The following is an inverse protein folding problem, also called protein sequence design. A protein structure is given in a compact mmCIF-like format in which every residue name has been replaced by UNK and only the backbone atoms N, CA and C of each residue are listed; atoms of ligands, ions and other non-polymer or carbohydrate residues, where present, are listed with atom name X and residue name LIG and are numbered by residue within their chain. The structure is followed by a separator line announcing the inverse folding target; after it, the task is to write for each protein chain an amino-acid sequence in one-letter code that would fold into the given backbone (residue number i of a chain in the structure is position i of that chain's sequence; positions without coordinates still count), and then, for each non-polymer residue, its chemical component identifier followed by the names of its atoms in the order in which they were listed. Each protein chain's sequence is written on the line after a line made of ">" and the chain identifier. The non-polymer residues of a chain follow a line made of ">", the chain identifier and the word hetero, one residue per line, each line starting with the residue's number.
data_IF_589062399057
#
_entry.id   IF_589062399057
#
_cell.length_a   1.000
_cell.length_b   1.000
_cell.length_c   1.000
_cell.angle_alpha   90.00
_cell.angle_beta   90.00
_cell.angle_gamma   90.00
#
_symmetry.space_group_name_H-M   'P 1'
#
loop_
_entity.id
_entity.type
_entity.pdbx_description
1 polymer ?
#
# COMPACT_ATOMS: atom_id res chain seq x y z
N UNK A 1 -34.73 6.28 -3.84
CA UNK A 1 -34.22 7.63 -4.05
C UNK A 1 -33.17 7.84 -5.28
N UNK A 2 -32.91 7.93 -6.35
CA UNK A 2 -31.65 7.68 -7.22
C UNK A 2 -31.25 8.82 -6.90
N UNK A 3 -29.71 9.14 -5.86
CA UNK A 3 -29.09 10.01 -6.14
C UNK A 3 -28.86 10.75 -7.63
N UNK A 4 -29.12 11.77 -7.78
CA UNK A 4 -28.17 13.00 -8.91
C UNK A 4 -26.83 12.86 -9.08
N UNK A 5 -25.64 12.36 -9.09
CA UNK A 5 -24.76 12.53 -9.33
C UNK A 5 -24.40 13.50 -9.93
N UNK A 6 -24.49 14.92 -8.89
CA UNK A 6 -24.36 16.00 -9.94
C UNK A 6 -22.56 15.86 -9.97
N UNK A 7 -22.51 16.57 -11.41
CA UNK A 7 -21.09 16.89 -11.96
C UNK A 7 -20.47 18.34 -11.06
N UNK A 8 -19.34 17.62 -10.09
CA UNK A 8 -19.09 18.94 -8.57
C UNK A 8 -18.01 19.50 -10.29
N UNK A 9 -18.00 20.85 -10.65
CA UNK A 9 -16.77 21.27 -11.54
C UNK A 9 -15.48 20.99 -10.95
N UNK A 10 -14.49 20.32 -11.47
CA UNK A 10 -13.61 20.09 -11.45
C UNK A 10 -12.38 20.84 -11.18
N UNK A 11 -11.70 21.80 -11.47
CA UNK A 11 -10.56 22.78 -11.66
C UNK A 11 -9.21 21.65 -11.17
N UNK A 12 -8.04 21.34 -12.33
CA UNK A 12 -7.32 20.60 -11.91
C UNK A 12 -6.45 21.55 -11.07
N UNK A 13 -6.00 20.41 -9.77
CA UNK A 13 -5.62 21.20 -8.35
C UNK A 13 -3.75 21.45 -8.82
N UNK A 14 -2.97 20.03 -9.30
CA UNK A 14 -1.81 20.29 -10.04
C UNK A 14 -2.01 19.06 -10.95
N UNK A 15 -0.43 18.94 -11.47
CA UNK A 15 -0.03 17.84 -12.34
C UNK A 15 1.19 17.87 -12.23
N UNK A 16 1.37 16.57 -11.96
CA UNK A 16 2.94 15.82 -11.59
C UNK A 16 3.66 15.17 -12.74
N UNK A 17 4.39 15.91 -13.64
CA UNK A 17 5.29 15.18 -14.70
C UNK A 17 4.38 15.70 -15.88
N UNK A 18 4.72 15.83 -17.43
CA UNK A 18 4.58 16.34 -18.12
C UNK A 18 4.76 17.58 -18.48
N UNK A 19 4.82 17.74 -19.43
CA UNK A 19 4.96 19.33 -20.59
C UNK A 19 4.28 20.02 -19.91
N UNK A 20 3.02 20.01 -19.28
CA UNK A 20 1.59 20.78 -18.69
C UNK A 20 2.10 20.59 -17.04
N UNK A 21 2.95 19.83 -16.24
CA UNK A 21 3.23 19.28 -15.23
C UNK A 21 3.48 20.69 -14.64
N UNK A 22 2.51 20.94 -13.45
CA UNK A 22 2.66 22.15 -12.21
C UNK A 22 3.19 22.13 -10.70
N UNK A 23 3.96 20.85 -10.78
CA UNK A 23 4.66 20.75 -9.84
C UNK A 23 6.25 20.53 -9.36
N UNK A 24 7.38 21.34 -8.90
CA UNK A 24 8.61 20.72 -9.08
C UNK A 24 8.57 19.34 -8.87
N UNK A 25 9.85 18.43 -9.35
CA UNK A 25 10.19 17.08 -9.10
C UNK A 25 11.25 17.23 -8.46
N UNK A 26 10.95 16.45 -7.38
CA UNK A 26 12.34 16.22 -6.70
C UNK A 26 12.71 14.24 -6.60
N UNK A 27 13.84 14.77 -6.89
CA UNK A 27 14.43 12.92 -7.35
C UNK A 27 14.91 12.25 -5.44
N UNK A 28 15.51 10.89 -5.58
CA UNK A 28 16.34 10.54 -4.70
C UNK A 28 17.73 11.08 -4.21
N UNK A 29 17.84 11.86 -5.20
CA UNK A 29 19.46 12.43 -4.79
C UNK A 29 19.27 14.04 -4.45
N UNK A 30 17.84 14.33 -4.14
CA UNK A 30 17.62 15.57 -4.16
C UNK A 30 17.76 16.82 -4.81
N UNK A 31 18.15 16.09 -6.33
CA UNK A 31 18.21 17.43 -7.72
C UNK A 31 16.60 17.81 -7.76
N UNK A 32 16.27 19.08 -7.78
CA UNK A 32 15.24 19.56 -8.37
C UNK A 32 15.14 19.94 -9.55
N UNK A 33 13.64 19.56 -10.31
CA UNK A 33 13.23 19.91 -11.68
C UNK A 33 12.10 20.82 -11.53
N UNK A 34 12.05 21.95 -11.96
CA UNK A 34 11.41 23.11 -11.87
C UNK A 34 10.30 23.21 -13.29
N UNK A 35 9.03 23.18 -13.79
CA UNK A 35 8.50 23.17 -14.66
C UNK A 35 9.09 24.60 -15.28
N UNK A 36 8.80 24.34 -16.60
CA UNK A 36 9.17 25.32 -17.91
C UNK A 36 10.85 25.34 -17.82
N UNK A 37 11.60 24.83 -16.82
CA UNK A 37 12.89 24.93 -16.96
C UNK A 37 13.31 23.78 -17.60
N UNK A 38 14.30 24.06 -18.69
CA UNK A 38 15.62 23.48 -19.77
C UNK A 38 15.98 22.06 -18.83
N UNK A 39 16.13 21.69 -18.02
CA UNK A 39 16.55 20.24 -17.01
C UNK A 39 14.80 19.58 -16.90
N UNK A 40 13.95 20.29 -16.59
CA UNK A 40 12.56 19.56 -16.69
C UNK A 40 12.19 19.38 -17.50
N UNK A 41 12.15 19.89 -19.09
CA UNK A 41 11.90 19.80 -20.45
C UNK A 41 12.60 18.74 -20.75
N UNK A 42 14.18 18.86 -20.29
CA UNK A 42 15.43 17.85 -20.81
C UNK A 42 15.10 15.90 -20.04
N UNK A 43 14.41 16.28 -19.26
CA UNK A 43 13.95 14.55 -18.08
C UNK A 43 13.97 13.81 -19.31
N UNK A 44 14.36 12.25 -18.91
CA UNK A 44 14.57 11.34 -19.62
C UNK A 44 14.24 11.51 -21.15
N UNK A 45 15.45 12.27 -21.64
CA UNK A 45 15.42 12.35 -22.97
C UNK A 45 14.69 13.52 -23.56
N UNK A 46 14.10 14.34 -23.03
CA UNK A 46 13.13 15.58 -23.66
C UNK A 46 11.64 15.32 -23.23
N UNK A 47 11.60 14.36 -22.16
CA UNK A 47 10.49 14.03 -21.38
C UNK A 47 10.29 14.78 -20.21
N UNK A 48 9.14 15.78 -19.52
CA UNK A 48 9.20 16.46 -18.64
C UNK A 48 8.64 15.63 -17.24
N UNK A 49 9.29 14.48 -17.48
CA UNK A 49 8.91 13.71 -15.81
C UNK A 49 10.22 12.35 -15.48
N UNK A 50 10.02 12.67 -13.78
CA UNK A 50 10.70 11.17 -13.97
C UNK A 50 10.20 9.73 -13.82
N UNK A 51 9.33 9.63 -14.08
CA UNK A 51 8.38 8.19 -14.49
C UNK A 51 7.23 8.71 -15.71
N UNK A 52 7.37 7.28 -16.45
CA UNK A 52 6.85 7.45 -17.70
C UNK A 52 5.65 6.12 -17.44
N UNK A 53 4.79 6.44 -18.55
CA UNK A 53 3.70 4.91 -18.70
C UNK A 53 3.06 4.40 -17.67
N UNK A 54 3.29 4.99 -16.41
CA UNK A 54 3.03 4.48 -14.97
C UNK A 54 1.64 3.66 -14.90
N UNK A 55 1.20 3.27 -14.09
CA UNK A 55 0.40 2.04 -13.56
C UNK A 55 -0.57 2.27 -12.13
N UNK A 56 -1.35 2.34 -12.05
CA UNK A 56 -2.15 2.46 -10.73
C UNK A 56 -1.54 3.37 -9.76
N UNK A 57 -1.26 4.33 -9.90
CA UNK A 57 -1.49 5.77 -8.93
C UNK A 57 -2.39 5.52 -7.94
N UNK A 58 -2.14 5.29 -6.66
CA UNK A 58 -3.11 5.70 -5.57
C UNK A 58 -2.48 6.16 -4.56
N UNK A 59 -3.36 7.00 -3.57
CA UNK A 59 -3.10 8.28 -2.47
C UNK A 59 -2.68 6.56 -1.14
N UNK A 60 -1.96 7.06 -0.30
CA UNK A 60 -1.81 6.14 0.72
C UNK A 60 -1.68 7.05 2.27
N UNK A 61 -2.08 8.30 1.97
CA UNK A 61 -2.02 8.90 3.18
C UNK A 61 -0.39 9.90 3.41
N UNK A 62 -0.55 10.80 4.05
CA UNK A 62 0.32 11.72 3.88
C UNK A 62 1.28 12.45 2.99
N UNK A 63 0.39 12.43 1.92
CA UNK A 63 0.66 12.67 0.80
C UNK A 63 1.61 11.89 -0.26
N UNK A 64 1.64 10.64 0.28
CA UNK A 64 2.09 9.86 -0.19
C UNK A 64 1.16 8.81 -1.50
N UNK A 65 1.84 8.96 -2.72
CA UNK A 65 1.16 8.16 -4.26
C UNK A 65 2.24 7.29 -4.03
N UNK A 66 1.76 6.09 -3.99
CA UNK A 66 2.53 4.87 -4.68
C UNK A 66 1.57 4.18 -6.33
N UNK A 67 2.61 4.31 -7.22
CA UNK A 67 2.45 3.67 -8.56
C UNK A 67 3.79 2.89 -8.69
N UNK A 68 3.48 2.12 -9.79
CA UNK A 68 4.28 1.11 -10.54
C UNK A 68 4.74 2.29 -11.71
N UNK A 69 5.95 2.82 -12.18
CA UNK A 69 7.04 3.30 -12.65
C UNK A 69 7.33 2.11 -13.76
N UNK A 70 6.45 2.05 -15.28
CA UNK A 70 6.98 0.95 -16.31
C UNK A 70 8.32 1.42 -16.89
N UNK A 71 8.55 3.05 -17.03
CA UNK A 71 9.51 3.52 -17.85
C UNK A 71 9.43 3.26 -19.32
N UNK A 72 8.64 3.07 -19.68
CA UNK A 72 8.17 2.51 -21.30
C UNK A 72 7.24 3.68 -21.69
N UNK A 73 7.72 4.55 -23.08
CA UNK A 73 7.42 5.36 -23.71
C UNK A 73 6.43 4.43 -25.08
N UNK A 74 5.29 4.30 -24.92
CA UNK A 74 4.45 4.30 -26.27
C UNK A 74 4.88 4.80 -27.83
N UNK A 75 5.57 5.98 -27.77
CA UNK A 75 5.61 6.67 -28.91
C UNK A 75 6.35 6.26 -29.88
N UNK A 76 7.57 6.18 -28.95
CA UNK A 76 9.08 5.50 -29.66
C UNK A 76 9.14 3.64 -29.01
N UNK A 77 8.40 3.30 -28.40
CA UNK A 77 8.13 1.90 -28.46
C UNK A 77 9.39 1.72 -27.98
N UNK A 78 9.67 2.26 -26.86
CA UNK A 78 11.02 2.06 -25.97
C UNK A 78 10.58 2.26 -24.19
N UNK A 79 12.06 1.66 -24.02
CA UNK A 79 12.07 1.44 -22.41
C UNK A 79 13.50 3.01 -22.19
N UNK A 80 12.38 4.11 -21.88
CA UNK A 80 13.66 4.88 -21.01
C UNK A 80 14.08 5.06 -19.68
N UNK A 81 14.14 4.08 -19.00
CA UNK A 81 14.09 3.61 -17.56
C UNK A 81 14.10 1.99 -17.28
N UNK A 82 13.81 1.86 -16.07
CA UNK A 82 13.86 0.81 -15.56
C UNK A 82 12.42 0.62 -14.90
N UNK A 83 11.93 -0.55 -15.21
CA UNK A 83 10.48 -0.79 -14.45
C UNK A 83 10.65 -0.73 -12.98
N UNK A 84 10.00 0.17 -12.10
CA UNK A 84 10.19 0.07 -10.97
C UNK A 84 8.77 0.10 -9.79
N UNK A 85 8.84 -0.15 -8.56
CA UNK A 85 7.34 0.70 -7.00
C UNK A 85 8.20 1.93 -6.58
N UNK A 86 7.38 2.79 -7.02
CA UNK A 86 7.74 4.25 -6.91
C UNK A 86 6.86 4.52 -5.59
N UNK A 87 7.72 5.58 -4.46
CA UNK A 87 6.65 6.19 -3.89
C UNK A 87 7.00 7.66 -4.37
N UNK A 88 5.93 8.49 -4.36
CA UNK A 88 5.55 10.30 -4.70
C UNK A 88 5.45 10.65 -3.54
N UNK A 89 6.02 11.38 -2.91
CA UNK A 89 5.15 12.62 -1.87
C UNK A 89 4.63 13.84 -2.49
N UNK A 90 3.44 14.14 -2.43
CA UNK A 90 3.20 15.46 -2.94
C UNK A 90 3.39 16.14 -1.98
N UNK A 91 3.01 17.51 -1.83
CA UNK A 91 3.00 18.52 -1.04
C UNK A 91 2.55 19.91 -2.25
N UNK A 92 1.22 19.97 -1.64
CA UNK A 92 0.41 20.83 -2.44
C UNK A 92 0.43 22.24 -2.05
N UNK A 93 1.40 22.84 -1.13
CA UNK A 93 1.58 23.86 -0.20
C UNK A 93 3.29 24.53 -0.85
N UNK A 94 4.06 23.74 -0.95
CA UNK A 94 4.77 23.42 -1.99
C UNK A 94 5.03 23.55 -3.08
N UNK A 95 4.31 22.75 -3.87
CA UNK A 95 3.77 22.98 -5.08
C UNK A 95 5.06 21.85 -5.58
N UNK A 96 5.31 20.63 -4.89
CA UNK A 96 6.02 19.96 -4.87
C UNK A 96 5.54 18.16 -5.06
N UNK A 97 6.24 17.59 -5.71
CA UNK A 97 6.02 16.07 -6.28
C UNK A 97 7.76 15.34 -5.60
N UNK A 98 8.28 14.85 -4.53
CA UNK A 98 9.38 14.28 -4.28
C UNK A 98 9.15 12.88 -4.34
N UNK A 99 10.40 12.12 -5.28
CA UNK A 99 10.63 10.55 -4.82
C UNK A 99 10.85 10.82 -3.69
N UNK A 100 10.51 9.78 -2.78
CA UNK A 100 11.12 9.56 -1.41
C UNK A 100 11.19 7.61 -1.55
N UNK A 101 11.16 7.02 -2.32
CA UNK A 101 11.76 5.79 -2.39
C UNK A 101 11.16 4.60 -3.92
N UNK A 102 12.27 4.05 -4.41
CA UNK A 102 11.92 3.08 -5.29
C UNK A 102 12.80 2.02 -5.31
N UNK A 103 12.27 0.84 -5.37
CA UNK A 103 12.84 -0.26 -6.27
C UNK A 103 12.40 -0.98 -7.00
N UNK A 104 13.50 -1.52 -8.11
CA UNK A 104 14.04 -1.76 -9.64
C UNK A 104 13.99 -3.38 -9.26
N UNK A 105 13.01 -3.98 -10.56
CA UNK A 105 12.33 -5.17 -10.38
C UNK A 105 13.82 -5.88 -10.81
N UNK A 106 15.00 -5.57 -11.63
CA UNK A 106 15.65 -6.41 -12.33
C UNK A 106 15.39 -6.74 -13.56
N UNK A 107 14.11 -6.51 -14.27
CA UNK A 107 13.24 -6.40 -15.69
C UNK A 107 12.61 -5.63 -15.58
N UNK A 108 11.78 -5.57 -17.02
CA UNK A 108 11.20 -4.20 -17.82
C UNK A 108 9.55 -4.86 -17.92
N UNK A 109 8.94 -4.36 -17.68
CA UNK A 109 7.28 -4.51 -17.88
C UNK A 109 7.04 -3.43 -18.39
N UNK A 110 6.75 -3.00 -19.87
CA UNK A 110 5.83 -2.19 -20.69
C UNK A 110 4.87 -1.64 -20.05
N UNK A 111 3.71 -2.72 -19.98
CA UNK A 111 2.50 -2.26 -19.52
C UNK A 111 1.69 -2.79 -18.03
N UNK A 112 0.91 -2.09 -17.55
CA UNK A 112 0.24 -2.49 -15.99
C UNK A 112 1.17 -3.12 -15.14
N UNK A 113 0.92 -3.50 -13.97
CA UNK A 113 2.05 -3.41 -12.45
C UNK A 113 1.02 -2.50 -11.51
N UNK A 114 1.66 -2.88 -10.54
CA UNK A 114 0.62 -2.55 -9.18
C UNK A 114 2.11 -2.48 -8.18
N UNK A 115 1.45 -1.52 -7.41
CA UNK A 115 2.33 -0.80 -5.94
C UNK A 115 1.31 -0.52 -4.35
N UNK A 116 1.08 -1.52 -4.10
CA UNK A 116 0.41 -1.43 -2.32
C UNK A 116 1.07 -1.47 -1.39
N UNK A 117 0.90 -0.41 -0.44
CA UNK A 117 1.21 -1.10 0.77
C UNK A 117 0.17 -1.97 1.69
N UNK A 118 0.89 -2.25 2.20
CA UNK A 118 0.83 -3.66 3.08
C UNK A 118 0.38 -3.95 4.63
N UNK A 119 -0.17 -3.98 5.64
CA UNK A 119 -0.63 -3.44 7.24
C UNK A 119 1.22 -4.06 7.97
N UNK A 120 2.03 -4.53 7.22
CA UNK A 120 2.95 -4.65 7.44
C UNK A 120 4.07 -3.06 7.33
N UNK A 121 3.55 -2.29 6.69
CA UNK A 121 4.75 -1.41 6.01
C UNK A 121 5.09 -1.96 5.24
N UNK A 122 5.29 -3.01 4.42
CA UNK A 122 6.19 -3.50 2.77
C UNK A 122 5.00 -2.88 2.23
N UNK A 123 5.79 -3.32 0.45
CA UNK A 123 5.22 -3.00 -0.32
C UNK A 123 5.13 -3.87 -1.48
N UNK A 124 3.48 -4.56 -1.73
CA UNK A 124 3.25 -5.64 -2.49
C UNK A 124 3.27 -5.39 -3.94
N UNK A 125 3.88 -5.62 -4.92
CA UNK A 125 4.02 -5.26 -6.66
C UNK A 125 3.82 -6.43 -7.14
N UNK A 126 3.33 -6.24 -8.55
CA UNK A 126 3.49 -6.85 -9.39
C UNK A 126 4.21 -6.26 -10.70
N UNK A 127 5.00 -7.82 -11.62
CA UNK A 127 5.32 -7.25 -12.71
C UNK A 127 5.34 -8.11 -13.71
N UNK A 128 5.83 -8.28 -14.94
CA UNK A 128 6.27 -9.34 -16.18
C UNK A 128 7.37 -9.62 -16.90
N UNK A 129 7.77 -9.65 -17.42
CA UNK A 129 9.56 -9.05 -18.58
C UNK A 129 8.55 -9.29 -19.74
N UNK A 130 8.52 -7.64 -20.25
CA UNK A 130 8.14 -7.74 -21.38
C UNK A 130 9.14 -7.87 -23.38
N UNK A 131 10.14 -8.49 -22.47
CA UNK A 131 11.02 -9.76 -23.51
C UNK A 131 10.97 -11.21 -22.92
N UNK A 132 10.93 -12.02 -23.74
CA UNK A 132 11.23 -13.57 -23.56
C UNK A 132 12.80 -13.28 -22.67
N UNK A 133 12.97 -13.16 -21.42
CA UNK A 133 13.86 -13.18 -20.18
C UNK A 133 15.29 -14.23 -20.84
N UNK A 134 15.65 -14.52 -22.03
CA UNK A 134 16.44 -15.53 -22.54
C UNK A 134 17.09 -16.63 -21.34
N UNK A 135 16.82 -16.21 -20.11
CA UNK A 135 17.57 -17.00 -18.87
C UNK A 135 15.96 -17.95 -18.27
N UNK A 136 15.46 -18.13 -18.71
CA UNK A 136 13.79 -19.06 -18.13
C UNK A 136 13.49 -18.22 -17.12
N UNK A 137 13.22 -17.50 -16.82
CA UNK A 137 12.72 -17.05 -15.76
C UNK A 137 11.30 -16.02 -15.88
N UNK A 138 10.56 -17.04 -15.33
CA UNK A 138 8.81 -16.34 -14.93
C UNK A 138 8.41 -15.72 -16.06
N UNK A 139 6.67 -15.99 -16.09
CA UNK A 139 6.18 -15.24 -17.25
C UNK A 139 5.72 -13.52 -16.13
N UNK A 140 5.21 -14.25 -14.84
CA UNK A 140 4.58 -12.73 -14.50
C UNK A 140 5.70 -13.08 -13.16
N UNK A 141 5.66 -12.23 -12.22
CA UNK A 141 6.01 -12.27 -10.81
C UNK A 141 4.94 -11.17 -9.50
N UNK A 142 5.05 -11.99 -8.59
CA UNK A 142 4.75 -11.37 -7.34
C UNK A 142 5.56 -10.87 -6.35
N UNK A 143 5.63 -9.56 -5.31
CA UNK A 143 6.69 -9.51 -4.60
C UNK A 143 6.49 -8.75 -3.52
N UNK A 144 6.59 -8.64 -2.36
CA UNK A 144 6.58 -8.24 -1.30
C UNK A 144 8.05 -7.71 -0.94
N UNK A 145 8.25 -6.12 -0.90
CA UNK A 145 9.03 -5.15 -0.36
C UNK A 145 9.18 -4.78 0.74
N UNK A 146 10.41 -5.30 1.60
CA UNK A 146 10.23 -4.04 3.26
C UNK A 146 10.69 -3.10 2.94
N UNK A 147 9.50 -1.88 3.13
CA UNK A 147 10.38 -0.74 2.71
C UNK A 147 11.21 0.19 3.03
N UNK A 148 11.94 -0.31 4.02
CA UNK A 148 13.04 0.26 5.23
C UNK A 148 14.74 -0.31 4.31
N UNK A 149 14.75 -1.55 4.09
CA UNK A 149 15.54 -2.44 3.45
C UNK A 149 15.77 -2.28 2.22
N UNK A 150 14.77 -2.25 1.50
CA UNK A 150 14.39 -2.95 -0.05
C UNK A 150 14.74 -4.41 -0.43
N UNK A 151 15.11 -5.24 1.16
CA UNK A 151 15.05 -6.27 0.53
C UNK A 151 13.63 -6.70 -0.27
N UNK A 152 13.68 -8.14 -0.56
CA UNK A 152 12.13 -8.56 -0.95
C UNK A 152 11.94 -9.79 0.84
N UNK A 153 11.07 -9.95 1.15
CA UNK A 153 10.53 -10.70 2.15
C UNK A 153 10.22 -11.86 1.75
N UNK A 154 9.32 -11.82 0.38
CA UNK A 154 8.39 -13.23 -0.31
C UNK A 154 8.12 -13.04 -1.82
N UNK A 155 8.81 -13.91 -2.82
CA UNK A 155 8.06 -13.82 -4.46
C UNK A 155 6.79 -14.49 -4.69
N UNK A 156 6.01 -14.55 -5.57
CA UNK A 156 5.51 -15.80 -6.12
C UNK A 156 5.69 -15.60 -7.47
N UNK A 157 6.19 -16.71 -8.33
CA UNK A 157 6.33 -16.37 -9.86
C UNK A 157 5.86 -17.35 -10.36
N UNK A 158 5.28 -17.18 -12.04
CA UNK A 158 4.45 -17.50 -11.99
C UNK A 158 4.76 -18.07 -13.56
N UNK A 159 4.83 -19.24 -13.98
CA UNK A 159 5.57 -20.13 -15.01
C UNK A 159 4.05 -20.31 -16.14
N UNK A 160 4.00 -20.27 -17.37
CA UNK A 160 2.99 -20.81 -18.62
C UNK A 160 3.95 -22.06 -18.94
N UNK A 161 2.77 -22.36 -19.81
CA UNK A 161 4.01 -23.72 -20.51
C UNK A 161 4.21 -22.98 -21.99
N UNK A 162 5.37 -23.16 -22.29
CA UNK A 162 6.11 -22.82 -23.63
C UNK A 162 5.60 -22.87 -24.79
N UNK A 163 4.23 -23.45 -24.63
CA UNK A 163 3.65 -23.44 -26.36
C UNK A 163 2.79 -22.33 -26.61
N UNK A 164 2.92 -21.42 -25.35
CA UNK A 164 2.67 -20.12 -26.12
C UNK A 164 3.19 -19.25 -26.77
N UNK A 165 3.87 -19.73 -28.06
CA UNK A 165 4.50 -18.70 -29.29
C UNK A 165 4.35 -17.57 -29.16
N UNK A 166 4.99 -16.59 -29.61
CA UNK A 166 4.70 -15.31 -29.83
C UNK A 166 3.33 -14.80 -30.10
N UNK A 167 2.12 -14.26 -29.80
CA UNK A 167 1.32 -14.18 -30.08
C UNK A 167 1.49 -12.27 -31.42
N UNK A 168 2.67 -12.28 -31.68
CA UNK A 168 3.06 -11.41 -32.12
C UNK A 168 2.86 -11.46 -33.86
N UNK A 169 1.56 -11.65 -34.27
CA UNK A 169 1.37 -11.75 -35.16
C UNK A 169 1.82 -10.11 -36.26
N UNK A 170 2.02 -10.16 -37.22
CA UNK A 170 2.54 -8.94 -37.74
C UNK A 170 2.30 -7.60 -37.69
N UNK A 171 0.78 -7.56 -37.32
CA UNK A 171 -0.27 -6.32 -37.42
C UNK A 171 -0.35 -5.82 -35.69
N UNK A 172 0.27 -6.76 -34.43
CA UNK A 172 0.27 -5.92 -33.44
C UNK A 172 1.63 -5.17 -33.03
N UNK A 173 2.45 -4.76 -33.98
CA UNK A 173 3.34 -3.52 -34.23
C UNK A 173 3.28 -2.93 -34.57
N UNK A 174 2.41 -2.37 -34.16
CA UNK A 174 1.90 -0.77 -33.65
C UNK A 174 1.68 -0.15 -32.40
N UNK A 175 1.39 -0.95 -31.54
CA UNK A 175 0.82 -0.80 -29.99
C UNK A 175 2.54 -1.55 -29.19
N UNK A 176 3.58 -1.79 -29.93
CA UNK A 176 4.47 -2.19 -28.79
C UNK A 176 4.99 -3.22 -27.55
N UNK A 177 3.62 -3.93 -27.60
CA UNK A 177 2.95 -4.59 -26.89
C UNK A 177 3.40 -6.28 -27.42
N UNK A 178 4.45 -6.63 -27.86
CA UNK A 178 5.01 -8.36 -27.85
C UNK A 178 4.80 -8.65 -26.41
N UNK A 179 3.84 -9.62 -26.31
CA UNK A 179 3.59 -9.61 -25.08
C UNK A 179 3.87 -11.30 -24.76
N UNK A 180 4.75 -11.75 -24.02
CA UNK A 180 5.38 -13.50 -24.32
C UNK A 180 4.57 -13.59 -22.35
N UNK A 181 4.04 -14.96 -22.45
CA UNK A 181 3.53 -15.38 -21.49
C UNK A 181 2.42 -14.73 -20.59
N UNK A 182 2.66 -14.89 -19.51
CA UNK A 182 1.24 -14.64 -18.20
C UNK A 182 1.62 -13.17 -18.18
N UNK A 183 0.98 -11.79 -17.94
CA UNK A 183 0.59 -10.88 -17.82
C UNK A 183 -0.45 -10.54 -16.49
N UNK A 184 0.07 -9.25 -15.49
CA UNK A 184 -0.72 -8.94 -13.87
C UNK A 184 -0.91 -7.84 -14.49
N UNK A 185 -2.52 -7.26 -14.41
CA UNK A 185 -2.91 -5.90 -14.45
C UNK A 185 -2.58 -5.17 -13.32
N UNK A 186 -2.82 -5.76 -11.96
CA UNK A 186 -2.70 -5.63 -10.57
C UNK A 186 -2.90 -7.03 -9.70
N UNK A 187 -2.55 -6.96 -8.47
CA UNK A 187 -2.41 -7.66 -7.28
C UNK A 187 -2.96 -7.58 -6.04
N UNK A 188 -4.21 -7.78 -5.26
CA UNK A 188 -4.52 -7.64 -3.83
C UNK A 188 -4.54 -8.38 -3.33
N UNK A 189 -3.88 -8.11 -2.50
CA UNK A 189 -4.14 -9.03 -0.71
C UNK A 189 -5.37 -9.17 0.21
N UNK A 190 -6.11 -10.22 0.09
CA UNK A 190 -7.32 -10.46 1.08
C UNK A 190 -6.83 -10.83 2.54
N UNK A 191 -7.11 -10.75 3.67
CA UNK A 191 -7.14 -11.61 4.87
C UNK A 191 -7.88 -12.16 5.47
N UNK A 192 -8.19 -13.64 6.03
CA UNK A 192 -9.61 -13.82 6.21
C UNK A 192 -10.58 -13.05 7.39
N UNK A 193 -9.63 -12.05 8.63
CA UNK A 193 -9.89 -11.44 9.46
C UNK A 193 -9.43 -10.17 9.72
N UNK A 194 -9.85 -9.22 10.61
CA UNK A 194 -8.99 -8.37 10.82
C UNK A 194 -7.49 -8.88 11.49
N UNK A 195 -6.86 -7.80 11.25
CA UNK A 195 -5.23 -8.20 12.01
C UNK A 195 -5.07 -7.25 13.63
N UNK A 196 -4.80 -7.52 14.14
CA UNK A 196 -4.19 -7.49 15.22
C UNK A 196 -2.90 -7.79 16.19
N UNK A 197 -2.51 -6.90 15.91
CA UNK A 197 -0.69 -6.84 15.73
C UNK A 197 0.00 -5.98 17.45
N UNK A 198 0.70 -6.59 17.95
CA UNK A 198 1.28 -5.83 19.26
C UNK A 198 0.71 -5.71 20.17
N UNK A 199 -0.81 -6.87 20.15
CA UNK A 199 -1.75 -6.47 21.69
C UNK A 199 -0.93 -6.49 22.98
N UNK A 200 -0.40 -5.68 23.76
CA UNK A 200 -0.35 -6.15 25.11
C UNK A 200 -1.45 -5.36 26.36
N UNK A 201 -0.90 -5.90 27.43
CA UNK A 201 -1.62 -5.50 28.71
C UNK A 201 -0.82 -5.01 29.46
N UNK A 202 -0.94 -3.69 29.80
CA UNK A 202 0.23 -2.86 31.10
C UNK A 202 -0.86 -2.41 32.09
N UNK A 203 -0.17 -3.19 33.15
CA UNK A 203 -1.01 -2.57 34.73
C UNK A 203 0.14 -1.03 35.23
N UNK A 204 -0.53 -0.58 35.74
CA UNK A 204 -0.17 0.71 36.55
C UNK A 204 -0.90 0.87 37.96
N UNK A 205 0.03 0.79 38.93
CA UNK A 205 -0.43 0.99 40.53
C UNK A 205 -0.36 2.83 40.73
N UNK A 206 -1.24 3.57 40.67
CA UNK A 206 -0.87 5.02 41.09
C UNK A 206 -0.44 5.04 42.79
N UNK A 207 -1.28 3.99 43.80
CA UNK A 207 -1.07 4.48 44.83
C UNK A 207 -0.04 3.33 45.87
N UNK A 208 0.92 1.67 45.05
CA UNK A 208 1.13 0.92 45.89
C UNK A 208 0.42 0.44 46.69
N UNK A 209 -1.44 0.37 46.82
CA UNK A 209 -2.40 -0.24 47.24
C UNK A 209 -3.01 -1.00 45.79
N UNK A 210 -3.12 -2.53 46.52
CA UNK A 210 -3.96 -3.19 45.51
C UNK A 210 -5.82 -3.15 44.72
N UNK A 211 -6.00 -1.59 45.66
CA UNK A 211 -7.29 -1.00 44.72
C UNK A 211 -7.23 0.36 43.82
N UNK A 212 -6.27 0.51 43.69
CA UNK A 212 -5.94 1.72 42.69
C UNK A 212 -4.89 0.93 41.25
N UNK A 213 -5.83 0.23 40.94
CA UNK A 213 -4.62 -1.09 39.87
C UNK A 213 -5.30 -0.06 38.89
N UNK A 214 -5.23 0.53 37.74
CA UNK A 214 -5.24 1.07 36.43
C UNK A 214 -5.16 -0.45 35.04
N UNK A 215 -5.58 -0.94 34.10
CA UNK A 215 -5.00 -1.67 33.42
C UNK A 215 -5.52 -1.16 32.17
N UNK A 216 -4.22 -1.19 30.97
CA UNK A 216 -4.71 -0.74 29.96
C UNK A 216 -4.35 -1.49 28.66
N UNK A 217 -4.98 -2.37 27.59
CA UNK A 217 -4.50 -3.05 26.59
C UNK A 217 -4.47 -2.48 25.09
N UNK A 218 -3.42 -2.30 24.89
CA UNK A 218 -3.09 -1.56 23.90
C UNK A 218 -3.02 -2.53 22.11
N UNK A 219 -3.37 -2.02 21.22
CA UNK A 219 -2.96 -2.65 20.07
C UNK A 219 -2.84 -1.79 18.90
N UNK A 220 -2.03 -2.63 18.18
CA UNK A 220 -2.72 -1.67 16.07
C UNK A 220 -2.94 -3.13 15.61
N UNK A 221 -4.49 -2.61 14.79
CA UNK A 221 -5.53 -3.30 14.14
C UNK A 221 -5.74 -2.67 12.83
N UNK A 222 -5.87 -3.22 12.10
CA UNK A 222 -6.07 -3.32 10.09
C UNK A 222 -7.40 -4.05 9.98
N UNK A 223 -8.16 -3.44 9.13
CA UNK A 223 -9.07 -4.21 8.00
C UNK A 223 -8.50 -5.47 7.50
N UNK A 224 -9.52 -6.21 6.72
CA UNK A 224 -8.84 -7.32 6.34
C UNK A 224 -8.65 -7.22 4.99
N UNK A 225 -9.31 -6.02 4.19
CA UNK A 225 -9.16 -5.65 3.07
C UNK A 225 -8.49 -4.18 3.05
N UNK A 226 -7.48 -3.59 1.69
CA UNK A 226 -7.62 -2.36 1.35
C UNK A 226 -8.43 -1.28 1.35
N UNK A 227 -9.03 -0.25 2.28
CA UNK A 227 -9.67 0.60 1.63
C UNK A 227 -9.42 2.37 1.62
N UNK A 228 -9.93 2.81 0.49
CA UNK A 228 -9.79 4.45 0.08
C UNK A 228 -10.66 5.29 1.30
N UNK A 229 -11.43 4.56 2.11
CA UNK A 229 -12.17 5.57 2.97
C UNK A 229 -12.33 4.85 4.16
N UNK A 230 -12.30 5.69 5.71
CA UNK A 230 -12.91 5.10 6.77
C UNK A 230 -13.45 3.98 6.74
N UNK A 231 -13.61 3.29 7.53
CA UNK A 231 -14.47 2.02 7.55
C UNK A 231 -14.43 2.06 9.31
N UNK A 232 -15.82 1.47 9.30
CA UNK A 232 -16.10 1.31 10.70
C UNK A 232 -16.14 -0.49 11.07
N UNK A 233 -15.70 -0.18 12.09
CA UNK A 233 -15.14 -1.27 13.17
C UNK A 233 -15.71 -1.26 14.93
N UNK A 234 -15.82 -2.64 15.81
CA UNK A 234 -15.37 -2.19 16.94
C UNK A 234 -14.76 -3.15 17.65
N UNK A 235 -15.05 -2.98 19.10
CA UNK A 235 -14.04 -4.11 19.70
C UNK A 235 -14.64 -4.44 21.25
N UNK A 236 -14.60 -5.99 21.60
CA UNK A 236 -14.46 -6.63 22.57
C UNK A 236 -13.31 -6.85 23.76
N UNK A 237 -13.75 -6.62 24.75
CA UNK A 237 -12.80 -6.65 25.61
C UNK A 237 -13.53 -8.32 26.40
N UNK A 238 -13.64 -9.59 26.25
CA UNK A 238 -13.73 -10.20 27.10
C UNK A 238 -12.79 -11.14 28.28
N UNK A 239 -13.14 -11.40 29.64
CA UNK A 239 -12.88 -12.19 30.34
C UNK A 239 -12.41 -13.63 29.83
N UNK A 240 -11.10 -14.36 29.41
CA UNK A 240 -10.92 -15.41 28.95
C UNK A 240 -11.80 -17.22 29.72
N UNK A 241 -11.63 -16.98 31.52
CA UNK A 241 -12.17 -17.53 31.69
C UNK A 241 -13.61 -17.89 32.03
N UNK A 242 -14.49 -16.63 31.90
CA UNK A 242 -16.11 -16.38 32.11
C UNK A 242 -16.57 -15.85 30.78
N UNK A 243 -16.01 -15.64 30.17
CA UNK A 243 -16.80 -15.39 28.85
C UNK A 243 -17.68 -13.84 29.34
N UNK A 244 -17.24 -13.48 30.16
CA UNK A 244 -18.07 -12.37 30.73
C UNK A 244 -17.40 -11.14 29.42
N UNK A 245 -17.97 -10.37 28.56
CA UNK A 245 -17.44 -8.70 28.41
C UNK A 245 -17.60 -7.90 29.50
N UNK A 246 -16.13 -6.85 29.30
CA UNK A 246 -15.75 -6.08 30.42
C UNK A 246 -15.66 -4.97 29.79
N UNK A 247 -15.55 -4.90 28.61
CA UNK A 247 -15.87 -2.98 27.73
C UNK A 247 -16.10 -3.88 26.55
N UNK A 248 -16.40 -2.58 25.47
CA UNK A 248 -16.52 -2.78 23.99
C UNK A 248 -16.49 -1.36 23.73
N UNK A 249 -16.58 -0.98 22.38
CA UNK A 249 -16.50 0.50 21.73
C UNK A 249 -16.23 0.88 20.01
N UNK A 250 -16.72 1.42 19.57
CA UNK A 250 -17.02 1.64 18.09
C UNK A 250 -15.40 2.30 17.55
N UNK A 251 -14.55 2.27 16.51
CA UNK A 251 -13.56 2.99 16.04
C UNK A 251 -13.96 2.60 14.56
N UNK A 252 -13.27 3.71 13.75
CA UNK A 252 -12.60 3.82 12.60
C UNK A 252 -11.66 3.01 12.19
N UNK A 253 -11.46 1.71 11.05
CA UNK A 253 -10.46 1.51 10.33
C UNK A 253 -9.53 2.92 9.84
N UNK A 254 -7.92 3.05 9.62
CA UNK A 254 -7.41 3.99 8.91
C UNK A 254 -7.31 3.54 7.42
N UNK A 255 -7.76 4.53 6.92
CA UNK A 255 -7.51 4.43 5.31
C UNK A 255 -5.78 3.49 5.02
N UNK A 256 -6.11 2.62 3.99
CA UNK A 256 -5.37 2.65 2.65
C UNK A 256 -4.19 1.58 3.83
N UNK A 257 -4.81 0.62 4.57
CA UNK A 257 -4.21 -0.46 5.84
C UNK A 257 -2.90 0.16 6.96
N UNK A 258 -3.40 1.64 6.85
CA UNK A 258 -2.43 2.50 7.64
C UNK A 258 -2.98 2.02 8.90
N UNK A 259 -1.77 1.97 10.08
CA UNK A 259 -2.09 1.63 11.41
C UNK A 259 -3.18 2.31 12.06
N UNK A 260 -4.53 1.11 12.68
CA UNK A 260 -5.31 2.09 13.95
C UNK A 260 -4.77 1.46 15.31
N UNK A 261 -4.62 2.69 16.06
CA UNK A 261 -4.58 2.37 17.43
C UNK A 261 -5.19 2.28 18.06
N UNK A 262 -5.74 1.37 19.13
CA UNK A 262 -6.61 1.37 20.11
C UNK A 262 -5.78 0.77 21.70
N UNK A 263 -6.20 1.81 22.12
CA UNK A 263 -5.94 1.98 23.81
C UNK A 263 -7.14 2.16 24.47
N UNK A 264 -7.27 0.76 25.09
CA UNK A 264 -8.48 0.80 25.85
C UNK A 264 -8.11 0.58 27.60
N UNK A 265 -8.79 1.65 28.13
CA UNK A 265 -8.48 1.36 29.47
C UNK A 265 -9.50 0.59 30.16
N UNK A 266 -9.27 -0.14 31.50
CA UNK A 266 -10.37 -0.88 31.84
C UNK A 266 -9.97 -0.50 34.06
N UNK A 267 -11.48 -0.25 34.34
CA UNK A 267 -11.46 0.23 35.64
C UNK A 267 -11.03 -1.17 36.44
N UNK A 268 -10.73 -0.35 37.93
CA UNK A 268 -10.15 -1.65 39.09
C UNK A 268 -11.23 -2.11 39.69
N UNK A 269 -12.47 -2.54 39.34
CA UNK A 269 -13.58 -3.18 39.65
C UNK A 269 -13.49 -3.88 38.34
N UNK A 270 -12.36 -4.59 37.82
CA UNK A 270 -12.66 -4.77 36.69
C UNK A 270 -11.36 -5.83 36.96
N UNK A 271 -11.16 -6.27 37.77
CA UNK A 271 -9.81 -6.97 38.72
C UNK A 271 -10.05 -8.73 37.65
N UNK A 272 -9.78 -8.98 36.27
CA UNK A 272 -9.90 -9.71 35.81
C UNK A 272 -8.73 -10.50 34.77
N UNK A 273 -8.02 -9.57 33.88
CA UNK A 273 -7.38 -9.88 33.04
C UNK A 273 -5.85 -10.15 33.73
N UNK A 274 -5.66 -10.69 35.01
CA UNK A 274 -4.58 -11.26 35.43
C UNK A 274 -4.53 -12.61 34.94
N UNK A 275 -5.57 -13.42 34.71
CA UNK A 275 -5.65 -14.50 34.23
C UNK A 275 -6.37 -14.55 32.74
N UNK A 276 -5.44 -13.35 32.15
CA UNK A 276 -6.12 -12.85 30.61
C UNK A 276 -7.10 -12.38 30.28
N UNK A 277 -7.48 -11.98 29.12
CA UNK A 277 -8.36 -11.85 28.39
C UNK A 277 -8.29 -11.97 27.19
N UNK A 278 -9.28 -12.08 26.25
CA UNK A 278 -9.39 -11.90 24.65
C UNK A 278 -9.60 -10.08 24.24
N UNK A 279 -8.95 -9.58 23.59
CA UNK A 279 -9.40 -8.56 22.24
C UNK A 279 -9.90 -8.98 21.30
N UNK A 280 -11.26 -8.97 21.32
CA UNK A 280 -12.29 -9.35 19.88
C UNK A 280 -12.18 -7.75 19.18
N UNK A 281 -11.65 -8.07 17.68
CA UNK A 281 -11.77 -7.03 16.72
C UNK A 281 -12.67 -7.34 15.91
N UNK A 282 -14.08 -6.38 15.29
CA UNK A 282 -14.98 -7.06 14.34
C UNK A 282 -14.86 -5.52 13.38
N UNK A 283 -14.62 -6.22 11.57
CA UNK A 283 -14.96 -5.24 11.02
C UNK A 283 -16.42 -4.89 10.66
N UNK A 284 -16.82 -4.12 9.78
CA UNK A 284 -18.42 -3.65 9.41
C UNK A 284 -18.70 -4.92 8.61
N UNK A 285 -17.98 -5.60 7.27
CA UNK A 285 -18.96 -7.38 7.25
C UNK A 285 -18.85 -8.37 8.28
N UNK A 286 -18.66 -7.69 9.68
CA UNK A 286 -18.62 -8.66 11.12
C UNK A 286 -17.45 -9.88 10.62
N UNK A 287 -16.71 -9.62 10.06
CA UNK A 287 -15.45 -10.87 10.15
C UNK A 287 -14.65 -10.10 11.66
N UNK A 288 -14.12 -11.33 12.40
CA UNK A 288 -13.91 -11.36 13.95
C UNK A 288 -12.90 -11.81 14.04
N UNK A 289 -11.31 -10.96 14.11
CA UNK A 289 -10.52 -11.19 14.36
C UNK A 289 -10.28 -11.61 16.46
N UNK A 290 -9.09 -12.41 16.97
CA UNK A 290 -9.33 -12.70 18.49
C UNK A 290 -7.93 -12.80 19.14
N UNK A 291 -7.42 -11.74 19.81
CA UNK A 291 -5.82 -12.05 20.15
C UNK A 291 -5.92 -11.63 21.99
N UNK A 292 -5.39 -13.33 22.19
CA UNK A 292 -5.33 -13.48 23.93
C UNK A 292 -3.93 -12.31 24.32
N UNK A 293 -4.52 -11.87 25.52
CA UNK A 293 -3.59 -10.75 26.01
C UNK A 293 -3.95 -10.98 27.70
N UNK A 294 -2.62 -10.79 28.31
CA UNK A 294 -2.41 -11.47 29.49
C UNK A 294 -1.70 -10.01 30.13
N UNK A 295 -2.19 -9.58 31.15
CA UNK A 295 -1.59 -8.14 31.94
C UNK A 295 -0.57 -8.24 32.82
N UNK A 296 0.88 -7.51 32.48
CA UNK A 296 1.93 -7.67 33.40
C UNK A 296 1.99 -6.21 33.86
#
# INVERSE_FOLDING_TARGET
>A
TIRHKTHVPTSVKWIAGSEEGMLAIIDLDGTVYTPGSAGYEGLYEGRSTLWIGQHNVEYFGDGEYLMFDNAFDPVTNEFVGHSRLLIVRVNEMDMTASLVWEFRLGYNSSVYGDNDRLPTGNLLGCGWPSSPNKDGTFDAQILEVVRDTSEVAWSAEIYGDSTRQDQCTNDDTESGSCMYGWMMYSVERLYKEPIIQNATCTRTSTNGGALDESYRISAVVFNNFKTSNPYGGSFEIVESLSGRKLKGGDFNFVPHWRPTVLNIDLTSNQIVCTKGCSLIVINHVHDTARRHVICS
#
